data_IF_831520156827
#
_entry.id   IF_831520156827
#
_cell.length_a   1.000
_cell.length_b   1.000
_cell.length_c   1.000
_cell.angle_alpha   90.00
_cell.angle_beta   90.00
_cell.angle_gamma   90.00
#
_symmetry.space_group_name_H-M   'P 1'
#
loop_
_entity.id
_entity.type
_entity.pdbx_description
1 polymer ?
#
# COMPACT_ATOMS: atom_id res chain seq x y z
N UNK A 1 13.42 15.38 13.41
CA UNK A 1 12.83 14.42 14.65
C UNK A 1 13.30 13.24 13.82
N UNK A 2 13.77 11.67 14.52
CA UNK A 2 13.86 10.66 13.97
C UNK A 2 12.29 10.28 14.42
N UNK A 3 11.45 9.91 12.80
CA UNK A 3 10.18 9.26 13.43
C UNK A 3 10.36 7.98 13.57
N UNK A 4 9.89 7.79 15.08
CA UNK A 4 10.01 6.24 15.68
C UNK A 4 8.75 5.84 14.66
N UNK A 5 9.20 4.95 13.76
CA UNK A 5 8.26 4.47 12.34
C UNK A 5 7.15 3.28 13.10
N UNK A 6 8.12 2.77 14.25
CA UNK A 6 7.65 1.60 15.05
C UNK A 6 6.53 1.87 15.90
N UNK A 7 6.60 2.89 16.42
CA UNK A 7 4.95 3.51 17.31
C UNK A 7 3.76 4.50 16.41
N UNK A 8 3.87 4.11 15.20
CA UNK A 8 3.31 5.04 14.31
C UNK A 8 2.05 3.47 13.86
N UNK A 9 0.68 4.28 13.37
CA UNK A 9 -0.26 3.39 13.19
C UNK A 9 -0.41 3.26 11.61
N UNK A 10 -0.46 2.36 10.65
CA UNK A 10 -0.70 1.87 9.38
C UNK A 10 -1.56 1.33 8.62
N UNK A 11 -2.27 2.04 7.55
CA UNK A 11 -3.16 1.26 7.12
C UNK A 11 -2.41 1.46 5.38
N UNK A 12 -2.78 0.36 4.86
CA UNK A 12 -2.34 -0.38 3.17
C UNK A 12 -3.80 -0.28 2.82
N UNK A 13 -3.96 0.46 1.74
CA UNK A 13 -5.31 0.53 0.62
C UNK A 13 -4.91 -0.78 -0.12
N UNK A 14 -5.58 -1.88 -0.39
CA UNK A 14 -4.97 -2.75 -1.15
C UNK A 14 -4.20 -3.97 -0.79
N UNK A 15 -4.51 -5.00 -0.88
CA UNK A 15 -3.58 -6.39 -0.24
C UNK A 15 -3.06 -6.96 -1.70
N UNK A 16 -3.10 -6.28 -2.96
CA UNK A 16 -2.60 -7.11 -4.16
C UNK A 16 -1.17 -7.32 -4.56
N UNK A 17 -0.89 -6.76 -5.71
CA UNK A 17 1.25 -7.21 -5.59
C UNK A 17 1.32 -6.20 -4.80
N UNK A 18 1.46 -5.26 -4.13
CA UNK A 18 1.77 -4.33 -4.00
C UNK A 18 2.00 -4.09 -2.17
N UNK A 19 0.16 -4.15 -1.67
CA UNK A 19 0.43 -4.36 -0.44
C UNK A 19 0.55 -5.63 0.05
N UNK A 20 0.18 -6.90 -0.49
CA UNK A 20 1.16 -7.98 0.01
C UNK A 20 2.36 -8.00 0.93
N UNK A 21 3.44 -6.93 0.05
CA UNK A 21 5.12 -7.14 0.24
C UNK A 21 5.19 -5.82 1.52
N UNK A 22 4.23 -4.81 1.15
CA UNK A 22 4.33 -3.74 2.31
C UNK A 22 3.57 -4.03 3.58
N UNK A 23 2.41 -5.12 3.71
CA UNK A 23 2.09 -5.48 4.72
C UNK A 23 3.39 -6.37 4.96
N UNK A 24 3.92 -7.64 5.02
CA UNK A 24 4.81 -8.54 5.23
C UNK A 24 6.14 -7.71 5.83
N UNK A 25 6.35 -6.52 5.37
CA UNK A 25 7.71 -5.81 5.74
C UNK A 25 7.05 -4.91 6.98
N UNK A 26 5.85 -4.37 7.09
CA UNK A 26 5.34 -3.54 8.34
C UNK A 26 5.52 -4.83 9.03
N UNK A 27 4.84 -6.15 8.77
CA UNK A 27 4.93 -7.10 10.24
C UNK A 27 6.49 -7.33 10.56
N UNK A 28 7.53 -7.74 9.59
CA UNK A 28 8.87 -7.52 10.25
C UNK A 28 9.66 -6.49 10.79
N UNK A 29 8.95 -5.26 10.63
CA UNK A 29 9.79 -3.90 11.17
C UNK A 29 8.88 -4.05 12.67
N UNK A 30 8.14 -5.00 13.08
CA UNK A 30 7.07 -5.25 14.82
C UNK A 30 6.65 -3.91 14.27
N UNK A 31 6.22 -2.86 13.84
CA UNK A 31 5.01 -1.78 14.03
C UNK A 31 4.26 -1.61 14.95
N UNK A 32 3.53 -0.49 15.68
CA UNK A 32 2.50 -0.51 16.74
C UNK A 32 0.94 -1.11 16.00
N UNK A 33 0.72 -0.79 14.37
CA UNK A 33 -0.12 -1.42 14.57
C UNK A 33 -1.06 -1.13 12.71
N UNK A 34 -1.30 -2.47 12.10
CA UNK A 34 -1.20 -2.18 10.88
C UNK A 34 -3.25 -2.41 10.59
N UNK A 35 -3.58 -1.60 9.81
CA UNK A 35 -4.75 -1.65 9.00
C UNK A 35 -4.53 -2.24 8.08
N UNK A 36 -5.29 -3.48 7.04
CA UNK A 36 -5.40 -3.93 5.92
C UNK A 36 -6.88 -3.54 4.90
N UNK A 37 -7.13 -3.37 4.08
CA UNK A 37 -8.29 -3.08 3.33
C UNK A 37 -8.45 -3.68 1.72
N UNK A 38 -9.29 -4.88 1.57
CA UNK A 38 -9.36 -5.29 0.03
C UNK A 38 -10.48 -6.30 -0.55
N UNK A 39 -11.03 -6.35 -0.70
CA UNK A 39 -12.19 -6.73 -1.21
C UNK A 39 -12.18 -8.40 -1.66
N UNK A 40 -10.66 -8.24 -2.42
CA UNK A 40 -10.87 -9.55 -2.95
C UNK A 40 -10.66 -11.02 -2.36
N UNK A 41 -10.43 -11.56 -3.47
CA UNK A 41 -9.84 -13.11 -3.35
C UNK A 41 -8.53 -13.62 -4.21
N UNK A 42 -8.21 -14.44 -3.69
CA UNK A 42 -6.68 -14.84 -4.64
C UNK A 42 -7.23 -15.48 -5.77
N UNK A 43 -6.52 -15.05 -7.00
CA UNK A 43 -6.75 -15.86 -8.23
C UNK A 43 -5.43 -16.83 -8.76
N UNK A 44 -5.82 -17.41 -9.95
CA UNK A 44 -4.74 -18.06 -10.59
C UNK A 44 -3.84 -16.88 -11.06
N UNK A 45 -4.64 -15.77 -11.35
CA UNK A 45 -3.36 -14.60 -12.08
C UNK A 45 -2.83 -14.31 -10.95
N UNK A 46 -2.86 -14.01 -9.93
CA UNK A 46 -2.17 -13.83 -8.95
C UNK A 46 -1.33 -14.47 -8.61
N UNK A 47 -0.60 -15.50 -8.84
CA UNK A 47 0.02 -16.39 -8.62
C UNK A 47 1.81 -15.81 -8.84
N UNK A 48 2.16 -15.28 -9.76
CA UNK A 48 3.12 -15.10 -10.57
C UNK A 48 3.71 -13.68 -9.94
N UNK A 49 2.71 -12.97 -8.83
CA UNK A 49 3.59 -11.27 -8.45
C UNK A 49 2.98 -11.39 -7.12
N UNK A 50 1.98 -11.60 -6.42
CA UNK A 50 1.35 -12.04 -5.45
C UNK A 50 1.81 -12.45 -4.40
N UNK A 51 2.79 -11.55 -2.99
CA UNK A 51 3.45 -13.14 -2.27
C UNK A 51 2.76 -13.48 -1.46
N UNK A 52 1.25 -13.46 -1.05
CA UNK A 52 0.65 -14.26 -0.39
C UNK A 52 -0.18 -15.18 -1.33
N UNK A 53 -0.22 -15.25 -2.51
CA UNK A 53 -0.71 -15.89 -3.57
C UNK A 53 -0.14 -17.32 -3.03
N UNK A 54 -1.19 -18.50 -3.13
CA UNK A 54 -0.33 -19.97 -3.01
C UNK A 54 -1.83 -21.00 -3.87
N UNK A 55 -1.43 -21.92 -4.59
CA UNK A 55 -2.22 -22.59 -5.04
C UNK A 55 -3.74 -22.88 -3.64
N UNK A 56 -3.00 -23.00 -2.38
CA UNK A 56 -4.20 -23.76 -1.53
C UNK A 56 -4.62 -22.12 -0.83
N UNK A 57 -4.14 -21.15 -1.41
CA UNK A 57 -5.22 -20.44 -1.32
C UNK A 57 -5.93 -19.15 -2.11
N UNK A 58 -5.97 -19.88 -3.19
CA UNK A 58 -7.05 -19.57 -4.12
C UNK A 58 -8.56 -19.25 -3.69
N UNK A 59 -9.26 -18.98 -4.40
CA UNK A 59 -10.68 -18.50 -3.34
C UNK A 59 -10.92 -17.54 -2.23
N UNK A 60 -9.54 -17.80 -1.38
CA UNK A 60 -9.68 -16.77 0.21
C UNK A 60 -9.50 -15.50 0.09
N UNK A 61 -10.42 -14.85 0.83
CA UNK A 61 -9.81 -13.18 1.04
C UNK A 61 -8.45 -13.07 1.41
N UNK A 62 -7.71 -11.64 0.45
CA UNK A 62 -6.36 -11.65 0.34
C UNK A 62 -6.19 -10.95 2.26
N UNK A 63 -7.20 -10.29 2.69
CA UNK A 63 -6.65 -9.68 3.96
C UNK A 63 -6.58 -11.00 5.25
N UNK A 64 -7.49 -12.37 5.06
CA UNK A 64 -7.76 -13.05 5.73
C UNK A 64 -6.36 -13.80 5.48
N UNK A 65 -5.51 -13.97 4.61
CA UNK A 65 -4.44 -14.69 4.70
C UNK A 65 -3.22 -13.55 5.14
N UNK A 66 -3.58 -12.85 4.95
CA UNK A 66 -2.42 -11.37 5.32
C UNK A 66 -2.25 -11.43 6.82
N UNK A 67 -4.16 -11.46 7.80
CA UNK A 67 -4.16 -11.84 8.75
C UNK A 67 -3.29 -13.06 9.65
N UNK A 68 -4.00 -14.33 8.63
CA UNK A 68 -3.31 -15.68 9.41
C UNK A 68 -1.67 -15.25 9.34
N UNK A 69 -0.69 -14.61 7.96
CA UNK A 69 0.54 -14.24 8.23
C UNK A 69 1.37 -13.79 9.25
N UNK A 70 0.09 -12.79 9.76
CA UNK A 70 0.84 -12.11 11.07
C UNK A 70 0.85 -12.54 11.99
N UNK A 71 -0.34 -13.66 12.47
CA UNK A 71 -0.17 -14.80 13.65
C UNK A 71 0.79 -15.52 13.16
N UNK A 72 1.05 -16.17 12.20
CA UNK A 72 2.32 -16.94 11.66
C UNK A 72 3.82 -16.41 12.23
N UNK A 73 3.60 -15.56 11.99
CA UNK A 73 4.82 -14.27 12.48
C UNK A 73 4.96 -13.81 13.97
N UNK A 74 4.11 -14.35 14.58
CA UNK A 74 3.84 -13.69 15.92
C UNK A 74 3.74 -12.58 15.99
N UNK A 75 3.66 -11.64 15.05
CA UNK A 75 3.17 -9.90 15.35
C UNK A 75 2.51 -9.44 16.43
N UNK A 76 3.33 -8.78 17.23
CA UNK A 76 2.87 -8.32 18.61
C UNK A 76 1.74 -6.96 18.76
N UNK A 77 2.28 -6.32 17.68
CA UNK A 77 1.12 -5.13 16.94
C UNK A 77 -0.49 -5.56 16.98
N UNK A 78 -0.89 -4.53 16.50
CA UNK A 78 -2.65 -4.37 16.95
C UNK A 78 -2.67 -4.88 14.93
N UNK A 79 -3.34 -5.75 14.70
CA UNK A 79 -4.02 -6.46 13.20
C UNK A 79 -4.99 -6.63 12.62
N UNK A 80 -5.65 -5.05 11.78
CA UNK A 80 -7.13 -5.72 11.83
C UNK A 80 -7.15 -5.44 10.20
N UNK A 81 -7.82 -6.73 9.72
CA UNK A 81 -8.14 -6.66 8.22
C UNK A 81 -9.66 -6.74 7.78
N UNK A 82 -9.96 -5.73 6.80
CA UNK A 82 -11.21 -5.52 6.17
C UNK A 82 -11.44 -5.93 4.88
N UNK A 83 -12.13 -7.66 4.26
CA UNK A 83 -12.75 -7.55 3.60
C UNK A 83 -13.41 -6.49 2.88
N UNK A 84 -13.27 -5.47 2.57
CA UNK A 84 -13.85 -4.99 2.21
C UNK A 84 -13.16 -3.60 1.45
N UNK A 85 -14.27 -2.44 0.52
CA UNK A 85 -13.14 -1.65 -0.12
C UNK A 85 -12.98 -0.29 0.87
N UNK A 86 -12.15 0.65 0.90
CA UNK A 86 -11.75 1.58 1.63
C UNK A 86 -12.80 2.20 2.09
N UNK A 87 -12.95 2.64 3.31
CA UNK A 87 -14.23 3.33 3.85
C UNK A 87 -13.43 4.74 4.62
N UNK A 88 -13.46 5.84 4.47
CA UNK A 88 -12.62 7.21 5.21
C UNK A 88 -12.76 6.38 6.66
N UNK A 89 -13.49 6.11 6.96
CA UNK A 89 -13.70 5.65 8.91
C UNK A 89 -12.45 4.91 9.04
N UNK A 90 -11.80 4.30 8.18
CA UNK A 90 -10.47 3.40 8.26
C UNK A 90 -9.64 4.18 8.71
N UNK A 91 -9.50 5.41 7.84
CA UNK A 91 -8.09 6.82 8.45
C UNK A 91 -7.78 6.87 10.15
N UNK A 92 -9.27 6.54 10.90
CA UNK A 92 -9.29 7.03 12.58
C UNK A 92 -7.96 6.58 12.88
N UNK A 93 -7.68 7.73 13.49
CA UNK A 93 -6.54 6.84 14.30
C UNK A 93 -4.74 6.46 13.62
N UNK A 94 -4.98 6.65 11.89
CA UNK A 94 -3.98 6.49 11.26
C UNK A 94 -2.98 7.79 11.28
N UNK A 95 -1.66 6.91 11.23
CA UNK A 95 -0.54 8.16 11.36
C UNK A 95 -0.08 8.29 9.85
N UNK A 96 0.01 6.66 8.87
CA UNK A 96 0.41 6.67 7.42
C UNK A 96 -0.59 6.25 6.64
N UNK A 97 -0.61 6.79 5.51
CA UNK A 97 -1.29 5.57 4.75
C UNK A 97 0.10 5.03 3.29
N UNK A 98 -0.39 4.05 3.35
CA UNK A 98 0.07 3.24 1.80
C UNK A 98 -1.16 3.09 0.28
N UNK A 99 -0.58 3.48 -0.17
CA UNK A 99 -1.35 3.22 -1.65
C UNK A 99 -1.10 2.28 -2.45
N UNK A 100 -1.87 0.88 -2.58
CA UNK A 100 -1.83 0.01 -2.84
C UNK A 100 -2.22 -0.60 -4.01
N UNK A 101 -3.62 0.74 -4.59
CA UNK A 101 -4.46 0.75 -5.46
C UNK A 101 -4.24 0.32 -6.77
N UNK A 102 -4.85 -0.10 -7.71
CA UNK A 102 -4.36 -0.17 -9.30
C UNK A 102 -4.94 0.26 -10.09
N UNK A 103 -5.84 1.53 -9.37
CA UNK A 103 -6.83 2.51 -10.53
C UNK A 103 -6.54 3.81 -10.10
N UNK A 104 -6.40 4.38 -10.93
CA UNK A 104 -6.09 5.80 -11.03
C UNK A 104 -7.28 6.73 -9.84
N UNK A 105 -8.73 6.41 -10.70
CA UNK A 105 -9.65 7.17 -9.76
C UNK A 105 -9.83 6.92 -8.31
N UNK A 106 -9.50 5.73 -7.49
CA UNK A 106 -9.59 5.41 -6.57
C UNK A 106 -8.00 5.88 -5.66
N UNK A 107 -7.07 5.94 -6.06
CA UNK A 107 -5.93 6.37 -5.70
C UNK A 107 -6.11 8.32 -5.58
N UNK A 108 -6.50 8.75 -6.61
CA UNK A 108 -7.01 10.10 -6.03
C UNK A 108 -8.42 10.54 -4.85
N UNK A 109 -9.40 9.88 -5.13
CA UNK A 109 -10.10 9.73 -4.15
C UNK A 109 -9.55 9.55 -2.49
N UNK A 110 -8.60 8.52 -2.71
CA UNK A 110 -7.27 8.24 -1.01
C UNK A 110 -6.89 9.89 -0.88
N UNK A 111 -6.11 10.32 -2.10
CA UNK A 111 -4.79 11.36 -1.67
C UNK A 111 -5.96 12.38 -0.96
N UNK A 112 -7.38 12.61 -1.67
CA UNK A 112 -8.73 13.66 -1.00
C UNK A 112 -9.04 13.48 0.03
N UNK A 113 -9.31 12.36 0.59
CA UNK A 113 -9.30 11.87 1.88
C UNK A 113 -8.24 12.12 2.56
N UNK A 114 -7.38 11.65 2.66
CA UNK A 114 -5.92 11.66 3.47
C UNK A 114 -5.33 13.20 3.46
N UNK A 115 -5.46 14.03 2.44
CA UNK A 115 -5.40 15.68 2.69
C UNK A 115 -6.33 15.95 3.91
N UNK A 116 -7.64 15.66 3.44
CA UNK A 116 -8.19 16.46 4.64
C UNK A 116 -8.60 15.38 5.88
N UNK A 117 -7.80 14.97 6.02
CA UNK A 117 -7.35 14.63 7.68
C UNK A 117 -5.82 14.72 8.22
N UNK A 118 -5.17 15.42 7.32
CA UNK A 118 -4.13 15.67 7.53
C UNK A 118 -3.14 14.42 7.67
N UNK A 119 -3.50 13.48 7.28
CA UNK A 119 -2.47 12.38 7.23
C UNK A 119 -1.58 11.88 5.73
N UNK A 120 -0.42 12.03 5.85
CA UNK A 120 0.62 11.65 4.68
C UNK A 120 0.54 10.02 3.83
N UNK A 121 0.49 10.23 2.64
CA UNK A 121 -0.08 8.92 2.16
C UNK A 121 1.62 8.99 1.02
N UNK A 122 1.58 7.41 1.13
CA UNK A 122 3.38 6.83 0.53
C UNK A 122 2.48 6.18 -0.97
N UNK A 123 2.57 6.60 -1.64
CA UNK A 123 1.94 6.16 -3.40
C UNK A 123 2.81 5.11 -3.51
N UNK A 124 2.34 4.33 -4.64
CA UNK A 124 2.80 3.86 -5.23
C UNK A 124 2.12 2.75 -6.31
N UNK A 125 2.74 3.08 -7.57
CA UNK A 125 1.97 2.07 -8.69
C UNK A 125 2.93 1.50 -9.54
N UNK A 126 2.49 0.71 -10.49
CA UNK A 126 3.63 -0.38 -11.18
C UNK A 126 2.73 -0.61 -12.76
N UNK A 127 3.73 -0.21 -13.75
CA UNK A 127 3.47 -0.97 -14.92
C UNK A 127 4.17 -1.64 -15.95
N UNK A 128 4.30 -2.72 -15.82
CA UNK A 128 5.04 -3.72 -16.60
C UNK A 128 6.27 -3.68 -15.71
N UNK A 129 7.65 -2.72 -16.83
CA UNK A 129 8.78 -2.72 -15.66
C UNK A 129 9.07 -1.26 -15.36
N UNK A 130 8.28 -0.48 -15.43
CA UNK A 130 8.12 0.55 -14.66
C UNK A 130 7.75 0.47 -13.05
N UNK A 131 7.90 1.44 -12.49
CA UNK A 131 7.52 1.64 -11.17
C UNK A 131 7.64 3.35 -10.91
N UNK A 132 6.92 3.41 -9.97
CA UNK A 132 6.74 5.13 -9.31
C UNK A 132 6.51 4.99 -8.07
N UNK A 133 7.37 5.59 -6.97
CA UNK A 133 7.01 6.02 -5.87
C UNK A 133 6.86 7.80 -5.82
N UNK A 134 6.08 7.87 -4.55
CA UNK A 134 6.00 9.12 -4.10
C UNK A 134 5.40 9.85 -2.43
N UNK A 135 5.58 10.32 -2.09
CA UNK A 135 4.70 11.17 -0.84
C UNK A 135 3.85 12.49 -0.80
N UNK A 136 2.34 11.77 -0.76
CA UNK A 136 1.40 12.90 -0.94
C UNK A 136 1.24 13.50 0.59
N UNK A 137 2.16 14.54 0.58
CA UNK A 137 1.33 15.42 1.77
C UNK A 137 0.18 16.27 1.80
N UNK A 138 -0.25 16.35 2.83
CA UNK A 138 -1.39 16.84 3.17
C UNK A 138 -1.55 18.58 1.96
N UNK A 139 -2.44 18.97 1.26
CA UNK A 139 -2.47 20.52 1.01
C UNK A 139 -1.40 20.59 -0.58
N UNK A 140 -0.44 18.83 -1.25
CA UNK A 140 -0.12 19.40 -2.33
C UNK A 140 -0.37 18.69 -3.46
N UNK A 141 -1.59 17.53 -3.31
CA UNK A 141 -2.29 17.20 -4.28
C UNK A 141 -1.57 16.40 -5.69
N UNK A 142 -0.47 15.63 -5.28
CA UNK A 142 0.56 15.23 -6.11
C UNK A 142 0.08 14.33 -6.98
N UNK A 143 -1.18 13.84 -6.49
CA UNK A 143 -1.50 12.62 -7.55
C UNK A 143 -2.45 13.25 -8.95
N UNK A 144 -3.34 14.20 -8.27
CA UNK A 144 -4.07 14.69 -9.05
C UNK A 144 -3.24 15.79 -9.91
N UNK A 145 -2.11 16.29 -9.39
CA UNK A 145 -0.81 17.08 -10.79
C UNK A 145 -0.85 16.03 -11.50
N UNK A 146 -0.16 14.95 -11.28
CA UNK A 146 0.45 13.96 -11.90
C UNK A 146 -0.36 13.29 -12.97
N UNK A 147 -1.49 12.69 -12.35
CA UNK A 147 -2.43 12.27 -12.98
C UNK A 147 -3.58 12.77 -13.84
N UNK A 148 -3.35 13.76 -14.46
CA UNK A 148 -4.93 15.28 -14.40
C UNK A 148 -5.09 14.58 -15.89
N UNK A 149 -4.51 14.06 -16.87
CA UNK A 149 -4.77 13.78 -17.97
C UNK A 149 -4.26 12.29 -18.11
N UNK A 150 -4.31 11.61 -17.61
CA UNK A 150 -4.13 10.09 -17.40
C UNK A 150 -5.53 9.08 -17.26
N UNK A 151 -4.64 8.32 -18.07
CA UNK A 151 -5.79 6.88 -18.14
C UNK A 151 -5.58 5.44 -18.11
N UNK A 152 -6.13 4.77 -17.02
CA UNK A 152 -6.02 3.68 -16.61
C UNK A 152 -5.76 2.28 -17.52
N UNK A 153 -4.20 2.34 -17.58
CA UNK A 153 -3.59 1.24 -18.92
C UNK A 153 -3.74 -0.32 -18.48
N UNK A 154 -4.83 -0.71 -19.10
CA UNK A 154 -5.29 -2.08 -18.87
C UNK A 154 -4.56 -3.14 -19.53
N UNK A 155 -3.28 -3.13 -19.79
CA UNK A 155 -2.63 -4.56 -20.38
C UNK A 155 -1.38 -4.42 -20.34
N UNK A 156 -0.86 -3.94 -19.37
CA UNK A 156 0.70 -4.30 -19.28
C UNK A 156 0.80 -5.47 -17.76
N UNK A 157 1.09 -6.31 -18.30
CA UNK A 157 1.86 -7.58 -17.54
C UNK A 157 3.08 -7.09 -16.76
N UNK A 158 2.60 -7.01 -15.36
CA UNK A 158 3.73 -6.19 -14.35
C UNK A 158 3.99 -7.77 -13.88
N UNK A 159 5.29 -7.36 -13.61
CA UNK A 159 6.64 -8.62 -13.33
C UNK A 159 6.44 -8.54 -11.45
N UNK A 160 7.07 -9.48 -10.77
CA UNK A 160 7.03 -9.74 -9.48
C UNK A 160 8.44 -8.66 -8.97
N UNK A 161 9.45 -8.36 -9.97
CA UNK A 161 10.82 -7.68 -9.53
C UNK A 161 10.20 -6.80 -9.35
N UNK A 162 9.41 -5.85 -10.45
CA UNK A 162 8.71 -4.39 -10.37
C UNK A 162 7.97 -4.27 -9.18
N UNK A 163 7.30 -5.14 -8.59
CA UNK A 163 6.12 -5.29 -7.34
C UNK A 163 7.14 -5.09 -5.87
N UNK A 164 8.05 -6.20 -5.92
CA UNK A 164 9.49 -5.82 -4.97
C UNK A 164 10.07 -4.67 -4.66
N UNK A 165 10.18 -4.29 -5.95
CA UNK A 165 11.23 -3.11 -5.83
C UNK A 165 10.08 -1.80 -5.41
N UNK A 166 9.37 -1.95 -5.65
CA UNK A 166 7.93 -0.61 -6.09
C UNK A 166 7.82 -0.76 -4.09
N UNK A 167 7.28 -1.48 -4.00
CA UNK A 167 7.15 -1.74 -2.27
C UNK A 167 8.07 -1.37 -1.41
N UNK A 168 9.08 -2.03 -1.71
CA UNK A 168 10.57 -2.01 -0.77
C UNK A 168 11.36 -0.30 -0.44
N UNK A 169 10.64 0.27 -2.20
CA UNK A 169 10.67 1.79 -2.09
C UNK A 169 10.01 2.55 -1.23
N UNK A 170 8.40 1.99 -1.20
CA UNK A 170 7.89 2.56 -0.50
C UNK A 170 7.49 2.62 0.81
N UNK A 171 8.22 0.74 1.41
CA UNK A 171 8.61 0.76 3.11
C UNK A 171 10.01 1.30 3.28
N UNK A 172 11.12 1.96 2.76
CA UNK A 172 11.88 2.65 2.92
C UNK A 172 11.66 4.06 3.28
N UNK A 173 10.55 4.89 2.71
CA UNK A 173 10.33 6.03 3.09
C UNK A 173 9.98 6.52 4.46
N UNK A 174 8.99 5.45 5.36
CA UNK A 174 9.06 5.42 6.85
C UNK A 174 10.10 5.54 7.71
N UNK A 175 11.22 5.66 7.13
CA UNK A 175 12.81 5.60 7.82
C UNK A 175 12.99 7.16 8.01
N UNK A 176 11.65 7.73 6.95
CA UNK A 176 12.40 9.23 6.05
C UNK A 176 12.00 10.14 7.24
N UNK A 177 11.81 11.43 7.42
CA UNK A 177 11.08 12.55 7.20
C UNK A 177 10.16 12.83 6.29
N UNK A 178 8.95 12.06 6.12
CA UNK A 178 8.20 12.31 4.74
C UNK A 178 8.26 13.73 4.46
N UNK A 179 8.24 14.86 5.70
CA UNK A 179 7.86 16.13 5.12
C UNK A 179 9.09 16.93 3.91
N UNK A 180 10.15 15.84 4.39
CA UNK A 180 11.53 16.74 3.79
C UNK A 180 11.34 15.77 2.31
N UNK A 181 10.50 14.87 1.80
CA UNK A 181 9.88 14.38 0.88
C UNK A 181 9.08 14.69 -0.62
N UNK A 182 9.31 15.56 -1.26
CA UNK A 182 8.47 15.85 -2.33
C UNK A 182 8.03 14.95 -3.49
N UNK A 183 8.98 14.63 -3.87
CA UNK A 183 9.80 14.34 -5.23
C UNK A 183 8.92 12.78 -5.65
N UNK A 184 8.43 12.83 -6.78
CA UNK A 184 8.00 11.13 -7.55
C UNK A 184 9.12 10.96 -8.22
N UNK A 185 9.79 9.00 -7.69
CA UNK A 185 10.39 8.99 -8.47
C UNK A 185 10.21 7.99 -9.11
N UNK A 186 10.65 7.84 -10.24
CA UNK A 186 9.96 7.22 -11.56
C UNK A 186 11.44 6.88 -11.99
N UNK A 187 11.16 5.25 -11.73
CA UNK A 187 12.43 4.31 -11.99
C UNK A 187 12.33 3.21 -13.04
N UNK A 188 12.85 3.14 -14.23
CA UNK A 188 12.71 2.67 -15.35
C UNK A 188 13.72 1.15 -15.62
#
# INVERSE_FOLDING_TARGET
MKNDYKNLNYLVVGCGGLGCYIVEGLLRLDVKKIVVCDPDVFSISNLNRQLYSTVNNIGKFKVEIASNRAKELGYKGEFVAYSSLFDEKMLEGIDVVFDALDNINDKLKLEDYCGERNIPMIHGAVEGNIYEVGVCLPNHNLLHNVYKDAQDITNKKTNVITVQMCAAKQLALITKDLQEYFEMEEIV
#
